data_IF_122646444366
#
_entry.id   IF_122646444366
#
_cell.length_a   1.000
_cell.length_b   1.000
_cell.length_c   1.000
_cell.angle_alpha   90.00
_cell.angle_beta   90.00
_cell.angle_gamma   90.00
#
_symmetry.space_group_name_H-M   'P 1'
#
loop_
_entity.id
_entity.type
_entity.pdbx_description
1 polymer ?
#
# COMPACT_ATOMS: atom_id res chain seq x y z
N UNK A 1 26.67 -0.60 49.02
CA UNK A 1 26.77 -0.85 47.34
C UNK A 1 25.25 -0.18 46.67
N UNK A 2 25.66 0.63 46.00
CA UNK A 2 24.26 1.33 45.08
C UNK A 2 25.17 0.93 43.64
N UNK A 3 23.60 -0.11 43.55
CA UNK A 3 23.54 -0.54 42.13
C UNK A 3 23.82 0.50 40.51
N UNK A 4 24.88 0.50 40.30
CA UNK A 4 25.46 0.79 39.61
C UNK A 4 25.13 0.46 38.29
N UNK A 5 24.48 -0.76 38.32
CA UNK A 5 23.70 -1.30 36.74
C UNK A 5 22.68 -0.61 36.80
N UNK A 6 21.66 -0.46 37.76
CA UNK A 6 20.48 -0.18 37.20
C UNK A 6 19.82 1.43 37.20
N UNK A 7 21.32 2.17 37.21
CA UNK A 7 21.16 3.60 37.22
C UNK A 7 21.56 4.03 36.01
N UNK A 8 22.92 3.21 34.88
CA UNK A 8 23.03 3.11 33.65
C UNK A 8 22.21 3.13 32.80
N UNK A 9 21.18 2.19 33.17
CA UNK A 9 19.84 1.59 31.81
C UNK A 9 19.20 2.74 31.82
N UNK A 10 18.81 3.31 33.22
CA UNK A 10 17.35 4.25 33.31
C UNK A 10 17.70 5.78 32.43
N UNK A 11 19.28 6.03 32.46
CA UNK A 11 19.43 7.35 31.63
C UNK A 11 19.76 7.26 30.23
N UNK A 12 19.86 5.87 29.53
CA UNK A 12 20.08 5.91 28.29
C UNK A 12 18.91 5.70 27.28
N UNK A 13 17.92 5.00 28.07
CA UNK A 13 16.71 4.20 27.21
C UNK A 13 15.56 5.11 26.90
N UNK A 14 14.96 6.16 28.13
CA UNK A 14 13.88 6.75 28.24
C UNK A 14 13.53 7.35 27.94
N UNK A 15 14.63 8.99 27.77
CA UNK A 15 13.75 9.80 27.63
C UNK A 15 13.60 10.81 26.85
N UNK A 16 14.48 10.37 25.11
CA UNK A 16 14.13 11.31 23.94
C UNK A 16 13.13 10.09 23.18
N UNK A 17 13.26 8.77 23.11
CA UNK A 17 12.07 8.25 22.39
C UNK A 17 10.74 8.28 22.17
N UNK A 18 10.28 8.25 23.66
CA UNK A 18 9.06 8.53 24.01
C UNK A 18 8.71 9.75 23.07
N UNK A 19 9.67 10.87 23.86
CA UNK A 19 9.01 12.11 22.81
C UNK A 19 8.99 12.05 21.71
N UNK A 20 10.33 11.64 20.60
CA UNK A 20 10.17 11.48 19.40
C UNK A 20 9.23 10.68 18.80
N UNK A 21 8.60 9.58 19.43
CA UNK A 21 7.22 8.71 19.35
C UNK A 21 6.26 9.45 18.65
N UNK A 22 5.61 10.11 20.05
CA UNK A 22 4.81 11.44 20.08
C UNK A 22 4.94 12.17 19.74
N UNK A 23 6.08 12.77 18.83
CA UNK A 23 5.56 13.90 18.09
C UNK A 23 5.72 13.56 16.66
N UNK A 24 6.67 12.53 16.12
CA UNK A 24 5.82 11.61 14.94
C UNK A 24 4.48 11.01 15.07
N UNK A 25 3.69 10.30 15.82
CA UNK A 25 2.47 10.28 16.11
C UNK A 25 1.60 11.72 15.79
N UNK A 26 1.88 12.32 16.98
CA UNK A 26 1.34 13.47 16.43
C UNK A 26 0.91 13.80 14.94
N UNK A 27 2.80 14.03 14.45
CA UNK A 27 2.27 14.41 12.61
C UNK A 27 1.51 13.28 12.05
N UNK A 28 1.29 12.16 12.23
CA UNK A 28 0.78 11.14 11.85
C UNK A 28 -1.34 11.06 11.90
N UNK A 29 -1.02 11.50 13.01
CA UNK A 29 -2.90 12.34 13.76
C UNK A 29 -2.83 13.34 12.91
N UNK A 30 -2.63 14.24 13.14
CA UNK A 30 -2.83 15.70 11.89
C UNK A 30 -3.08 15.58 10.73
N UNK A 31 -2.38 14.57 10.04
CA UNK A 31 -3.00 13.88 8.73
C UNK A 31 -4.21 14.27 8.73
N UNK A 32 -4.81 14.80 7.33
CA UNK A 32 -5.91 15.01 7.06
C UNK A 32 -6.91 13.59 7.01
N UNK A 33 -6.58 12.68 5.65
CA UNK A 33 -6.99 11.60 5.68
C UNK A 33 -7.07 10.88 7.29
N UNK A 34 -6.31 10.93 7.91
CA UNK A 34 -6.52 10.12 8.95
C UNK A 34 -7.28 10.76 9.85
N UNK A 35 -7.21 12.05 9.93
CA UNK A 35 -8.60 12.73 11.20
C UNK A 35 -9.75 12.35 10.46
N UNK A 36 -10.05 12.89 8.82
CA UNK A 36 -11.65 12.34 7.99
C UNK A 36 -11.75 10.65 9.11
N UNK A 37 -11.09 9.65 8.64
CA UNK A 37 -11.28 8.65 8.92
C UNK A 37 -11.54 8.17 10.31
N UNK A 38 -10.99 8.78 11.50
CA UNK A 38 -11.20 8.52 12.51
C UNK A 38 -12.41 9.37 12.43
N UNK A 39 -12.95 10.80 12.62
CA UNK A 39 -14.43 11.40 12.74
C UNK A 39 -15.61 10.34 12.31
N UNK A 40 -15.16 9.92 10.88
CA UNK A 40 -16.05 9.32 10.74
C UNK A 40 -16.63 7.65 10.95
N UNK A 41 -15.49 7.13 12.14
CA UNK A 41 -15.85 6.16 12.88
C UNK A 41 -15.70 6.02 14.41
N UNK A 42 -15.71 7.26 14.77
CA UNK A 42 -15.92 8.04 16.38
C UNK A 42 -16.66 6.90 16.72
N UNK A 43 -17.81 6.62 16.77
CA UNK A 43 -18.31 5.85 17.33
C UNK A 43 -17.93 4.53 17.79
N UNK A 44 -17.26 3.47 16.53
CA UNK A 44 -16.79 2.36 16.62
C UNK A 44 -15.34 2.33 16.96
N UNK A 45 -14.72 3.78 17.33
CA UNK A 45 -13.19 3.68 17.50
C UNK A 45 -13.02 4.26 19.31
N UNK A 46 -12.67 3.75 19.86
CA UNK A 46 -12.00 4.23 21.25
C UNK A 46 -10.48 4.83 21.27
N UNK A 47 -10.47 5.63 21.76
CA UNK A 47 -9.03 5.73 22.06
C UNK A 47 -7.62 4.89 21.91
N UNK A 48 -8.00 3.79 22.77
CA UNK A 48 -6.77 2.94 22.85
C UNK A 48 -6.90 2.43 21.83
N UNK A 49 -7.89 2.06 20.55
CA UNK A 49 -7.56 1.02 19.51
C UNK A 49 -7.17 2.27 18.17
N UNK A 50 -7.17 3.46 18.65
CA UNK A 50 -6.20 4.29 17.63
C UNK A 50 -5.17 4.16 18.05
N UNK A 51 -4.81 3.91 19.27
CA UNK A 51 -3.31 3.77 19.82
C UNK A 51 -2.68 2.50 19.43
N UNK A 52 -3.77 1.57 19.68
CA UNK A 52 -3.01 0.36 19.10
C UNK A 52 -2.60 0.33 17.41
N UNK A 53 -3.76 1.00 16.85
CA UNK A 53 -3.67 0.98 15.69
C UNK A 53 -2.02 2.36 14.92
N UNK A 54 -1.58 2.77 15.72
CA UNK A 54 -0.60 3.96 15.32
C UNK A 54 0.74 3.35 14.54
N UNK A 55 1.10 1.83 14.54
CA UNK A 55 1.97 1.49 13.44
C UNK A 55 1.82 1.54 11.75
N UNK A 56 0.13 0.98 12.09
CA UNK A 56 -0.61 0.90 10.48
C UNK A 56 -1.08 2.92 10.17
N UNK A 57 -1.36 4.05 10.93
CA UNK A 57 -1.67 4.82 10.61
C UNK A 57 -0.06 5.53 10.37
N UNK A 58 1.06 5.48 11.13
CA UNK A 58 2.07 5.61 10.36
C UNK A 58 2.53 4.97 8.85
N UNK A 59 2.08 3.56 8.85
CA UNK A 59 2.28 3.06 7.54
C UNK A 59 1.86 3.63 6.08
N UNK A 60 0.25 4.21 6.66
CA UNK A 60 -0.86 4.75 5.56
C UNK A 60 0.00 6.27 5.22
N UNK A 61 0.63 6.92 6.23
CA UNK A 61 0.59 8.25 6.36
C UNK A 61 1.77 8.10 5.04
N UNK A 62 2.72 6.97 5.56
CA UNK A 62 4.19 6.86 4.74
C UNK A 62 4.02 6.77 3.22
N UNK A 63 3.19 5.67 2.84
CA UNK A 63 3.15 5.13 1.79
C UNK A 63 2.21 6.26 0.76
N UNK A 64 1.30 6.66 1.53
CA UNK A 64 0.59 7.84 0.88
C UNK A 64 1.21 8.94 0.07
N UNK A 65 2.22 9.64 1.23
CA UNK A 65 3.66 10.12 0.40
C UNK A 65 4.26 9.49 -0.50
N UNK A 66 4.75 8.33 -0.30
CA UNK A 66 5.29 7.87 -2.14
C UNK A 66 4.70 7.45 -2.89
N UNK A 67 3.32 7.25 -2.60
CA UNK A 67 2.07 7.38 -4.02
C UNK A 67 2.08 8.48 -4.69
N UNK A 68 1.95 9.08 -3.87
CA UNK A 68 2.04 10.87 -4.03
C UNK A 68 2.83 11.53 -5.50
N UNK A 69 4.35 10.87 -4.93
CA UNK A 69 5.25 11.32 -5.77
C UNK A 69 5.93 10.66 -6.53
N UNK A 70 5.12 9.15 -6.90
CA UNK A 70 5.41 7.89 -7.71
C UNK A 70 6.99 7.48 -7.25
N UNK A 71 6.88 7.52 -6.06
CA UNK A 71 7.99 6.88 -5.50
C UNK A 71 8.39 5.20 -5.53
N UNK A 72 10.09 5.21 -6.47
CA UNK A 72 9.82 3.64 -6.62
C UNK A 72 10.41 2.80 -5.58
N UNK A 73 10.44 3.33 -4.35
CA UNK A 73 10.28 2.40 -2.65
C UNK A 73 8.68 2.25 -2.24
N UNK A 74 7.69 2.26 -3.39
CA UNK A 74 6.85 2.03 -2.71
C UNK A 74 6.03 0.47 -2.57
N UNK A 75 5.62 0.09 -1.50
CA UNK A 75 5.68 -1.29 -1.23
C UNK A 75 4.62 -2.19 -2.17
N UNK A 76 3.84 -1.48 -2.64
CA UNK A 76 2.88 -1.53 -3.84
C UNK A 76 2.34 -0.70 -4.58
N UNK A 77 3.52 -1.01 -5.69
CA UNK A 77 3.53 0.12 -7.06
C UNK A 77 2.01 -0.36 -7.97
N UNK A 78 1.30 1.21 -8.48
CA UNK A 78 0.11 0.84 -8.92
C UNK A 78 -0.89 0.73 -7.92
N UNK A 79 -0.87 0.38 -6.84
CA UNK A 79 -1.90 0.38 -5.41
C UNK A 79 -1.61 2.01 -4.51
N UNK A 80 -3.29 2.30 -4.10
CA UNK A 80 -3.95 3.44 -3.48
C UNK A 80 -3.79 2.77 -2.37
N UNK A 81 -3.09 3.24 -0.77
CA UNK A 81 -2.90 2.72 0.27
C UNK A 81 -4.75 3.46 0.70
N UNK A 82 -5.39 2.58 1.68
CA UNK A 82 -6.20 3.47 2.19
C UNK A 82 -6.98 2.80 3.49
N UNK A 83 -7.24 3.54 4.45
CA UNK A 83 -7.44 3.06 5.72
C UNK A 83 -8.87 1.78 5.84
N UNK A 84 -8.68 1.17 6.83
CA UNK A 84 -10.17 0.33 6.90
C UNK A 84 -10.17 0.26 8.46
N UNK A 85 -11.29 -0.11 8.58
CA UNK A 85 -11.57 -0.88 9.79
C UNK A 85 -12.78 -2.07 10.21
N UNK A 86 -11.19 -3.09 10.99
CA UNK A 86 -11.28 -4.09 11.16
C UNK A 86 -11.70 -4.23 12.67
N UNK A 87 -12.86 -4.76 13.04
CA UNK A 87 -13.47 -5.03 14.63
C UNK A 87 -12.78 -4.13 15.60
N UNK A 88 -12.36 -3.26 15.60
CA UNK A 88 -11.67 -1.81 16.73
C UNK A 88 -10.33 -1.78 16.74
N UNK A 89 -10.28 -2.10 15.29
CA UNK A 89 -8.64 -2.00 15.17
C UNK A 89 -8.53 -0.93 13.54
N UNK A 90 -7.73 -0.51 12.92
CA UNK A 90 -7.56 0.52 11.96
C UNK A 90 -6.51 -0.34 11.08
N UNK A 91 -6.56 -0.78 10.15
CA UNK A 91 -5.36 -1.27 9.33
C UNK A 91 -5.30 -0.39 7.95
N UNK A 92 -4.41 -0.59 6.75
CA UNK A 92 -3.82 -0.02 5.60
C UNK A 92 -4.59 -1.28 4.53
N UNK A 93 -5.23 -1.09 3.57
CA UNK A 93 -6.08 -1.75 2.38
C UNK A 93 -5.09 -1.13 1.08
N UNK A 94 -4.39 -1.93 0.14
CA UNK A 94 -3.82 -1.73 -1.02
C UNK A 94 -5.49 -1.50 -2.12
N UNK A 95 -5.40 -0.95 -2.93
CA UNK A 95 -6.65 -0.71 -4.06
C UNK A 95 -5.91 -0.22 -5.14
N UNK A 96 -6.13 -0.75 -6.24
CA UNK A 96 -5.52 -0.58 -7.35
C UNK A 96 -6.37 0.45 -8.22
N UNK A 97 -4.86 1.00 -8.95
CA UNK A 97 -5.18 2.93 -9.28
C UNK A 97 -6.45 2.34 -10.59
N UNK A 98 -6.61 3.26 -10.85
CA UNK A 98 -7.36 3.13 -12.35
C UNK A 98 -6.33 3.13 -13.30
N UNK A 99 -5.65 3.43 -13.36
CA UNK A 99 -4.36 3.36 -14.49
C UNK A 99 -4.04 2.06 -14.43
N UNK A 100 -3.70 1.54 -13.25
CA UNK A 100 -3.05 -0.11 -13.03
C UNK A 100 -4.10 -1.10 -13.78
N UNK A 101 -5.64 -0.76 -13.20
CA UNK A 101 -6.59 -1.22 -13.84
C UNK A 101 -7.04 -1.02 -15.62
N UNK A 102 -7.15 -0.17 -15.85
CA UNK A 102 -7.43 -0.06 -17.31
C UNK A 102 -5.82 -0.91 -18.32
N UNK A 103 -4.63 -0.80 -17.57
CA UNK A 103 -3.46 -1.53 -18.35
C UNK A 103 -3.65 -3.02 -18.09
N UNK A 104 -4.02 -3.45 -17.17
CA UNK A 104 -4.88 -4.91 -17.35
C UNK A 104 -5.81 -5.10 -17.84
N UNK A 105 -6.74 -4.23 -18.22
CA UNK A 105 -8.18 -4.57 -19.31
C UNK A 105 -7.35 -4.81 -20.53
N UNK A 106 -5.93 -3.69 -21.04
CA UNK A 106 -5.78 -3.70 -22.20
C UNK A 106 -5.03 -5.11 -22.72
N UNK A 107 -4.11 -5.68 -21.51
CA UNK A 107 -3.10 -6.80 -21.65
C UNK A 107 -4.24 -7.85 -21.52
N UNK A 108 -5.37 -8.14 -20.85
CA UNK A 108 -6.33 -9.18 -21.16
C UNK A 108 -7.45 -8.98 -22.87
N UNK A 109 -7.15 -8.09 -23.33
CA UNK A 109 -7.95 -8.46 -24.77
C UNK A 109 -6.65 -8.24 -25.36
N UNK A 110 -5.39 -8.22 -25.14
CA UNK A 110 -4.87 -8.25 -25.95
C UNK A 110 -4.03 -10.25 -25.85
N UNK A 111 -4.01 -10.35 -25.00
CA UNK A 111 -3.83 -11.88 -24.45
C UNK A 111 -5.39 -12.86 -25.02
N UNK A 112 -6.31 -12.35 -25.69
CA UNK A 112 -7.53 -12.95 -25.71
C UNK A 112 -7.24 -13.08 -27.37
N UNK A 113 -7.14 -12.13 -28.11
CA UNK A 113 -6.65 -12.21 -29.23
C UNK A 113 -5.61 -13.21 -29.58
N UNK A 114 -4.06 -13.31 -28.86
CA UNK A 114 -3.73 -14.30 -28.74
C UNK A 114 -4.07 -15.75 -28.83
N UNK A 115 -5.06 -15.43 -27.79
CA UNK A 115 -5.48 -17.07 -27.75
C UNK A 115 -6.44 -17.37 -28.68
N UNK A 116 -7.32 -16.54 -29.39
CA UNK A 116 -8.28 -16.90 -30.43
C UNK A 116 -8.35 -17.05 -31.88
N UNK A 117 -6.74 -16.55 -32.32
CA UNK A 117 -5.76 -16.29 -33.31
C UNK A 117 -4.93 -16.77 -33.50
N UNK A 118 -5.03 -18.46 -33.94
CA UNK A 118 -3.81 -19.03 -34.75
C UNK A 118 -3.64 -20.70 -34.39
N UNK A 119 -3.72 -21.16 -34.93
CA UNK A 119 -3.59 -22.60 -35.10
C UNK A 119 -2.29 -22.58 -35.48
N UNK A 120 -1.21 -23.56 -35.32
CA UNK A 120 0.25 -23.06 -35.56
C UNK A 120 0.80 -23.62 -37.15
N UNK A 121 -0.49 -24.38 -37.38
CA UNK A 121 -0.91 -24.58 -39.17
C UNK A 121 -0.91 -23.09 -40.33
N UNK A 122 -0.88 -22.05 -39.39
CA UNK A 122 -1.16 -21.00 -40.13
C UNK A 122 -0.28 -19.53 -39.87
N UNK A 123 0.68 -20.05 -38.53
CA UNK A 123 1.58 -19.35 -38.28
C UNK A 123 2.74 -19.10 -39.33
N UNK A 124 3.21 -20.54 -40.21
CA UNK A 124 3.93 -20.35 -41.27
C UNK A 124 3.38 -19.88 -42.91
N UNK A 125 2.85 -20.13 -42.70
CA UNK A 125 1.77 -19.67 -44.20
C UNK A 125 1.92 -18.13 -44.84
N UNK A 126 3.13 -18.23 -45.70
CA UNK A 126 3.49 -16.96 -46.24
C UNK A 126 2.37 -17.14 -47.49
N UNK A 127 2.44 -15.99 -48.15
CA UNK A 127 1.48 -15.53 -49.52
C UNK A 127 2.81 -16.01 -50.85
N UNK A 128 3.96 -16.23 -50.12
CA UNK A 128 4.69 -16.97 -50.99
C UNK A 128 4.71 -18.03 -51.39
N UNK A 129 3.39 -19.23 -50.90
CA UNK A 129 3.65 -20.25 -50.88
C UNK A 129 2.58 -21.27 -51.30
N UNK A 130 1.56 -20.29 -51.83
CA UNK A 130 0.52 -19.89 -52.77
C UNK A 130 0.46 -20.81 -54.14
N UNK A 131 0.83 -22.00 -54.22
CA UNK A 131 0.18 -22.52 -55.32
C UNK A 131 -1.37 -22.81 -55.55
N UNK A 132 -1.78 -22.15 -56.92
CA UNK A 132 -2.92 -22.39 -57.71
C UNK A 132 -3.01 -23.65 -58.33
N UNK A 133 -3.27 -25.17 -58.03
CA UNK A 133 -2.92 -26.23 -59.04
C UNK A 133 -4.51 -25.85 -59.75
N UNK A 134 -3.79 -26.27 -60.71
CA UNK A 134 -5.18 -26.28 -62.35
C UNK A 134 -5.89 -27.31 -62.07
#
# INVERSE_FOLDING_TARGET
MEDVGKNLNHMLDKRNYRSQFSAMMSEVLEDPDVKAFIQENQEALTEADIQKSYAKLYEFVQEKRKFRINDPGMIAPGYEPRLALNFHFIDVTYVPTKELLAHQKQEEIRGRIKAMDIPKDIQEASFADYQQTP
#
